data_IF_144748502191
#
_entry.id   IF_144748502191
#
_cell.length_a   1.000
_cell.length_b   1.000
_cell.length_c   1.000
_cell.angle_alpha   90.00
_cell.angle_beta   90.00
_cell.angle_gamma   90.00
#
_symmetry.space_group_name_H-M   'P 1'
#
loop_
_entity.id
_entity.type
_entity.pdbx_description
1 polymer ?
#
# COMPACT_ATOMS: atom_id res chain seq x y z
N UNK A 1 -12.25 -9.86 -15.29
CA UNK A 1 -13.56 -9.20 -15.06
C UNK A 1 -13.80 -7.62 -14.55
N UNK A 2 -14.46 -6.86 -15.01
CA UNK A 2 -14.55 -5.42 -15.04
C UNK A 2 -15.73 -5.07 -14.33
N UNK A 3 -16.29 -4.07 -13.50
CA UNK A 3 -17.78 -3.68 -13.54
C UNK A 3 -18.31 -3.12 -14.48
N UNK A 4 -19.70 -3.18 -14.77
CA UNK A 4 -20.04 -2.77 -15.56
C UNK A 4 -20.83 -1.61 -15.74
N UNK A 5 -20.43 -0.84 -14.64
CA UNK A 5 -20.73 0.39 -14.00
C UNK A 5 -19.41 1.46 -13.69
N UNK A 6 -18.76 2.21 -14.17
CA UNK A 6 -18.19 3.36 -13.83
C UNK A 6 -18.43 3.95 -12.48
N UNK A 7 -17.07 3.85 -11.56
CA UNK A 7 -17.44 4.60 -10.39
C UNK A 7 -16.11 5.08 -10.02
N UNK A 8 -16.04 6.53 -9.63
CA UNK A 8 -14.65 7.35 -9.44
C UNK A 8 -14.15 6.48 -8.01
N UNK A 9 -12.93 6.12 -8.22
CA UNK A 9 -11.98 5.68 -7.04
C UNK A 9 -12.33 6.27 -5.70
N UNK A 10 -12.15 6.23 -4.50
CA UNK A 10 -12.31 7.05 -3.53
C UNK A 10 -10.55 6.39 -2.51
N UNK A 11 -9.97 5.72 -2.79
CA UNK A 11 -9.02 4.98 -2.53
C UNK A 11 -8.53 3.91 -2.60
N UNK A 12 -6.88 4.04 -2.67
CA UNK A 12 -6.22 3.72 -3.27
C UNK A 12 -5.52 2.13 -2.16
N UNK A 13 -5.43 0.79 -2.33
CA UNK A 13 -4.25 -0.12 -1.80
C UNK A 13 -3.59 -0.45 -2.42
N UNK A 14 -2.18 -0.83 -1.63
CA UNK A 14 -0.97 -1.34 -2.09
C UNK A 14 -0.77 -2.45 -1.20
N UNK A 15 -0.36 -2.97 -2.25
CA UNK A 15 -0.03 -4.71 -1.95
C UNK A 15 1.62 -4.60 -1.61
N UNK A 16 1.86 -4.69 0.10
CA UNK A 16 3.44 -4.69 0.11
C UNK A 16 4.23 -5.94 1.14
N UNK A 17 5.07 -6.36 0.68
CA UNK A 17 5.57 -7.44 1.28
C UNK A 17 7.12 -6.93 1.93
N UNK A 18 7.64 -5.65 1.63
CA UNK A 18 8.70 -5.71 1.75
C UNK A 18 10.34 -5.89 0.33
N UNK A 19 10.03 -6.34 -0.43
CA UNK A 19 10.59 -6.78 -1.42
C UNK A 19 10.84 -4.82 -2.19
N UNK A 20 12.22 -4.89 -2.80
CA UNK A 20 12.19 -3.40 -3.57
C UNK A 20 11.68 -3.53 -4.84
N UNK A 21 10.59 -4.49 -5.25
CA UNK A 21 9.48 -4.11 -6.15
C UNK A 21 8.39 -3.44 -5.17
N UNK A 22 7.91 -3.53 -4.51
CA UNK A 22 6.66 -3.23 -3.64
C UNK A 22 7.06 -1.82 -2.77
N UNK A 23 8.55 -1.78 -2.84
CA UNK A 23 9.52 -0.38 -2.34
C UNK A 23 9.22 0.67 -3.30
N UNK A 24 9.74 0.00 -4.48
CA UNK A 24 9.61 0.80 -5.81
C UNK A 24 8.36 1.39 -5.85
N UNK A 25 7.21 0.06 -5.74
CA UNK A 25 5.60 0.93 -5.57
C UNK A 25 5.60 1.95 -4.69
N UNK A 26 5.75 2.13 -3.53
CA UNK A 26 5.26 2.88 -2.81
C UNK A 26 6.06 4.37 -3.09
N UNK A 27 7.56 4.50 -3.59
CA UNK A 27 8.26 5.45 -4.46
C UNK A 27 6.80 6.14 -5.82
N UNK A 28 6.61 5.26 -6.61
CA UNK A 28 5.70 5.43 -7.26
C UNK A 28 4.61 5.91 -7.32
N UNK A 29 4.27 5.54 -6.28
CA UNK A 29 2.84 6.26 -5.54
C UNK A 29 2.72 7.86 -5.41
N UNK A 30 3.92 7.62 -4.23
CA UNK A 30 4.47 9.01 -3.61
C UNK A 30 4.32 9.95 -4.94
N UNK A 31 5.47 9.62 -6.01
CA UNK A 31 5.45 10.76 -6.99
C UNK A 31 4.57 11.21 -7.65
N UNK A 32 3.40 10.33 -7.79
CA UNK A 32 2.18 10.15 -9.14
C UNK A 32 1.56 11.45 -8.49
N UNK A 33 0.98 12.16 -9.69
CA UNK A 33 -0.16 13.22 -9.84
C UNK A 33 -1.55 12.53 -9.32
N UNK A 34 -1.43 10.73 -9.97
CA UNK A 34 -2.92 10.39 -10.32
C UNK A 34 -3.81 10.04 -9.01
N UNK A 35 -2.94 9.99 -8.24
CA UNK A 35 -3.67 9.42 -6.75
C UNK A 35 -3.72 10.40 -5.54
N UNK A 36 -3.45 11.37 -5.97
CA UNK A 36 -3.20 12.70 -5.24
C UNK A 36 -4.62 13.27 -4.28
N UNK A 37 -4.35 13.75 -3.16
CA UNK A 37 -5.81 13.66 -2.29
C UNK A 37 -6.67 12.07 -2.29
N UNK A 38 -6.32 10.95 -2.60
CA UNK A 38 -6.80 9.66 -2.24
C UNK A 38 -6.10 8.93 -1.50
N UNK A 39 -6.94 8.91 -0.46
CA UNK A 39 -6.06 8.10 0.60
C UNK A 39 -5.48 6.35 0.07
N UNK A 40 -4.36 6.39 0.74
CA UNK A 40 -3.00 5.01 0.25
C UNK A 40 -3.17 4.19 1.42
N UNK A 41 -4.11 3.23 1.61
CA UNK A 41 -3.47 1.54 2.24
C UNK A 41 -2.43 0.93 1.53
N UNK A 42 -1.80 0.89 2.47
CA UNK A 42 -0.64 -0.32 2.56
C UNK A 42 -0.90 -1.67 3.66
N UNK A 43 -0.90 -2.29 2.51
CA UNK A 43 -1.37 -4.13 3.41
C UNK A 43 -0.11 -4.89 3.23
N UNK A 44 0.52 -5.40 4.65
CA UNK A 44 0.85 -6.39 4.04
C UNK A 44 0.45 -7.93 5.05
N UNK A 45 0.67 -9.29 4.39
CA UNK A 45 0.47 -10.38 4.59
C UNK A 45 1.66 -10.52 5.11
N UNK A 46 1.44 -11.11 6.49
CA UNK A 46 2.51 -11.73 6.70
C UNK A 46 2.49 -12.03 8.80
N UNK A 47 3.66 -12.70 9.09
CA UNK A 47 3.67 -12.89 10.69
C UNK A 47 3.66 -11.75 11.77
N UNK A 48 3.58 -11.00 12.36
CA UNK A 48 3.30 -10.02 13.44
C UNK A 48 4.78 -10.17 14.52
N UNK A 49 5.60 -9.54 13.14
CA UNK A 49 7.29 -9.57 13.25
C UNK A 49 8.00 -7.98 13.64
N UNK A 50 8.75 -7.59 14.59
CA UNK A 50 9.07 -6.28 13.96
C UNK A 50 9.95 -5.73 13.19
N UNK A 51 9.93 -6.60 12.29
CA UNK A 51 11.07 -6.42 10.93
C UNK A 51 9.72 -5.96 9.86
N UNK A 52 8.60 -6.75 10.14
CA UNK A 52 7.34 -6.71 9.43
C UNK A 52 6.94 -5.10 9.36
N UNK A 53 6.78 -4.64 10.68
CA UNK A 53 6.37 -3.46 11.33
C UNK A 53 6.84 -1.98 11.00
N UNK A 54 8.40 -2.45 10.95
CA UNK A 54 9.69 -1.37 10.71
C UNK A 54 9.22 -1.29 9.17
N UNK A 55 9.23 -2.69 8.46
CA UNK A 55 8.86 -1.91 7.05
C UNK A 55 7.90 -1.18 6.25
N UNK A 56 6.73 -2.01 7.26
CA UNK A 56 5.17 -0.93 6.73
C UNK A 56 5.57 0.35 7.67
N UNK A 57 5.91 0.73 8.26
CA UNK A 57 6.28 2.14 9.20
C UNK A 57 7.21 2.96 7.85
N UNK A 58 8.07 2.23 7.19
CA UNK A 58 9.00 3.18 6.21
C UNK A 58 7.84 3.48 5.06
N UNK A 59 6.87 2.18 4.90
CA UNK A 59 5.82 2.59 3.64
C UNK A 59 5.30 3.53 3.49
N UNK A 60 4.60 4.01 5.12
CA UNK A 60 3.69 4.77 5.50
C UNK A 60 4.41 5.91 5.41
N UNK A 61 5.51 5.93 6.24
CA UNK A 61 6.51 7.77 6.18
C UNK A 61 6.60 7.99 4.72
N UNK A 62 6.76 6.93 3.69
CA UNK A 62 7.27 7.71 2.13
C UNK A 62 5.74 8.83 1.95
N UNK A 63 4.61 8.01 1.85
CA UNK A 63 3.52 8.12 1.65
C UNK A 63 3.05 9.45 1.90
N UNK A 64 3.26 9.31 3.38
CA UNK A 64 2.74 10.47 4.52
C UNK A 64 3.99 11.85 3.94
N UNK A 65 5.03 12.10 3.75
CA UNK A 65 5.72 12.67 3.56
C UNK A 65 5.21 13.12 1.86
N UNK A 66 4.60 13.00 1.25
CA UNK A 66 4.31 13.00 -0.09
C UNK A 66 2.92 13.47 0.22
N UNK A 67 2.78 13.87 1.54
CA UNK A 67 0.87 14.31 1.94
C UNK A 67 -0.25 13.12 1.32
N UNK A 68 0.03 11.99 1.36
CA UNK A 68 -0.99 11.07 1.28
C UNK A 68 -1.31 10.86 3.00
N UNK A 69 -2.53 10.48 3.23
CA UNK A 69 -3.54 9.55 4.11
C UNK A 69 -2.65 7.96 3.83
N UNK A 70 -2.35 7.44 4.90
CA UNK A 70 -1.77 6.23 4.51
C UNK A 70 -1.88 5.12 5.89
N UNK A 71 -3.00 4.92 5.77
CA UNK A 71 -3.32 3.69 6.88
C UNK A 71 -2.86 2.35 6.71
N UNK A 72 -2.02 1.63 7.82
CA UNK A 72 -1.23 0.49 7.07
C UNK A 72 -1.73 -0.73 7.78
N UNK A 73 -1.74 -1.84 7.36
CA UNK A 73 -2.12 -3.17 7.92
C UNK A 73 -1.11 -4.08 7.71
N UNK A 74 -1.05 -4.84 8.52
CA UNK A 74 -0.19 -6.27 8.89
C UNK A 74 -1.46 -6.96 9.15
N UNK A 75 -2.00 -8.11 7.95
CA UNK A 75 -2.61 -9.23 8.27
C UNK A 75 -2.28 -10.54 8.72
N UNK A 76 -2.65 -11.42 9.42
CA UNK A 76 -1.67 -12.54 9.33
C UNK A 76 -3.11 -13.24 7.88
N UNK A 77 -1.93 -14.36 7.09
CA UNK A 77 -2.97 -15.18 6.42
C UNK A 77 -2.23 -15.76 5.20
N UNK A 78 -1.98 -16.84 4.67
CA UNK A 78 -1.50 -17.42 3.60
C UNK A 78 -1.15 -16.93 2.22
N UNK A 79 -0.81 -16.00 1.90
CA UNK A 79 -1.04 -15.40 0.13
C UNK A 79 -1.49 -16.61 -0.71
N UNK A 80 -3.02 -16.56 -0.58
CA UNK A 80 -3.71 -17.51 -1.88
C UNK A 80 -2.75 -17.50 -2.88
N UNK A 81 -1.86 -18.94 -2.81
CA UNK A 81 -1.24 -19.45 -4.31
C UNK A 81 -2.21 -19.69 -5.37
N UNK A 82 -2.29 -18.73 -5.88
CA UNK A 82 -3.01 -19.28 -7.79
C UNK A 82 -2.73 -20.41 -8.25
#
# INVERSE_FOLDING_TARGET
>A
VTPEEYKVPKRVMLAFDGSDTTRKGVEMVAASPLFRGLPCHVVMVGEESSANREQLQWAQAILEDAGFEAPVALTQGEVERV
#
